data_IF_728128914626
#
_entry.id   IF_728128914626
#
_cell.length_a   1.000
_cell.length_b   1.000
_cell.length_c   1.000
_cell.angle_alpha   90.00
_cell.angle_beta   90.00
_cell.angle_gamma   90.00
#
_symmetry.space_group_name_H-M   'P 1'
#
loop_
_entity.id
_entity.type
_entity.pdbx_description
1 polymer ?
#
# COMPACT_ATOMS: atom_id res chain seq x y z
N UNK A 1 1.86 -17.60 5.08
CA UNK A 1 1.95 -16.27 5.60
C UNK A 1 3.28 -15.74 5.62
N UNK A 2 3.19 -14.40 5.58
CA UNK A 2 4.72 -13.86 5.86
C UNK A 2 4.64 -12.50 6.68
N UNK A 3 6.22 -12.29 7.36
CA UNK A 3 6.22 -11.61 8.35
C UNK A 3 6.83 -10.39 7.69
N UNK A 4 6.23 -9.18 8.03
CA UNK A 4 6.55 -7.46 7.73
C UNK A 4 7.84 -7.60 8.25
N UNK A 5 8.88 -6.98 7.42
CA UNK A 5 10.33 -7.23 8.16
C UNK A 5 10.49 -5.11 8.71
N UNK A 6 9.41 -4.89 8.17
CA UNK A 6 9.25 -3.21 9.26
C UNK A 6 8.32 -3.20 9.77
N UNK A 7 7.61 -3.81 10.12
CA UNK A 7 6.80 -4.03 11.72
C UNK A 7 6.60 -4.87 12.27
N UNK A 8 7.02 -6.31 11.99
CA UNK A 8 6.61 -7.40 11.84
C UNK A 8 5.54 -8.42 12.38
N UNK A 9 4.36 -7.95 11.62
CA UNK A 9 2.80 -8.28 11.29
C UNK A 9 2.90 -9.37 10.74
N UNK A 10 2.25 -9.94 10.78
CA UNK A 10 1.72 -11.67 10.29
C UNK A 10 0.80 -10.93 9.32
N UNK A 11 1.32 -11.47 7.78
CA UNK A 11 0.43 -10.80 6.67
C UNK A 11 0.23 -12.09 5.47
N UNK A 12 -0.95 -12.35 5.14
CA UNK A 12 -1.33 -13.24 4.38
C UNK A 12 -0.95 -13.52 3.35
N UNK A 13 -0.64 -14.43 2.54
CA UNK A 13 0.05 -14.97 1.38
C UNK A 13 -0.38 -14.32 0.16
N UNK A 14 -1.89 -13.89 0.21
CA UNK A 14 -2.37 -13.42 -0.88
C UNK A 14 -2.31 -11.77 -0.96
N UNK A 15 -1.94 -11.05 -0.10
CA UNK A 15 -1.45 -9.58 -0.12
C UNK A 15 -0.03 -9.28 -0.26
N UNK A 16 0.50 -8.94 -1.26
CA UNK A 16 1.63 -8.07 -1.65
C UNK A 16 2.46 -7.36 -0.38
N UNK A 17 1.69 -6.43 0.26
CA UNK A 17 2.03 -5.07 0.76
C UNK A 17 1.41 -5.59 2.40
N UNK A 18 1.72 -5.25 3.31
CA UNK A 18 1.64 -5.32 4.96
C UNK A 18 1.02 -3.82 5.43
N UNK A 19 -0.78 -4.84 5.40
CA UNK A 19 -1.81 -3.66 5.44
C UNK A 19 -2.21 -2.96 6.75
N UNK A 20 -0.70 -2.92 7.62
CA UNK A 20 -0.49 -2.04 8.77
C UNK A 20 0.89 -1.01 8.10
N UNK A 21 1.97 -1.06 7.60
CA UNK A 21 2.40 -0.11 6.99
C UNK A 21 3.00 0.01 6.06
N UNK A 22 2.19 -0.31 4.84
CA UNK A 22 2.69 -0.39 3.48
C UNK A 22 4.17 -1.09 2.90
N UNK A 23 4.44 -1.49 3.61
CA UNK A 23 5.55 -2.58 3.18
C UNK A 23 5.12 -3.01 2.44
N UNK A 24 5.91 -3.55 1.41
CA UNK A 24 5.82 -4.57 0.24
C UNK A 24 6.75 -5.82 1.16
N UNK A 25 6.18 -7.27 0.81
CA UNK A 25 6.98 -8.45 0.35
C UNK A 25 8.26 -8.09 0.21
N UNK A 26 9.53 -8.38 0.55
CA UNK A 26 10.66 -8.25 -0.18
C UNK A 26 11.10 -9.51 -0.65
N UNK A 27 10.12 -10.83 -1.35
CA UNK A 27 10.65 -11.53 -1.71
C UNK A 27 9.72 -12.08 -3.08
N UNK A 28 8.83 -10.95 -3.68
CA UNK A 28 8.46 -10.56 -4.79
C UNK A 28 9.98 -10.67 -5.55
N UNK A 29 10.58 -12.07 -6.00
CA UNK A 29 11.72 -12.26 -6.99
C UNK A 29 11.33 -11.55 -8.03
N UNK A 30 11.96 -10.39 -8.75
CA UNK A 30 12.09 -10.61 -9.91
C UNK A 30 12.48 -11.70 -10.82
N UNK A 31 11.34 -12.38 -11.13
CA UNK A 31 11.23 -13.48 -11.80
C UNK A 31 11.35 -12.73 -13.55
N UNK A 32 12.29 -12.46 -13.92
CA UNK A 32 12.95 -12.13 -14.94
C UNK A 32 12.34 -13.32 -16.00
N UNK A 33 11.16 -13.59 -16.55
CA UNK A 33 10.67 -14.25 -17.70
C UNK A 33 11.83 -13.56 -19.31
N UNK A 34 13.02 -14.20 -18.98
CA UNK A 34 13.96 -14.07 -20.08
C UNK A 34 12.76 -14.82 -21.38
N UNK A 35 12.24 -13.37 -21.69
CA UNK A 35 12.01 -13.34 -23.71
C UNK A 35 12.73 -13.38 -24.22
N UNK A 36 13.83 -14.20 -24.73
CA UNK A 36 14.79 -14.03 -26.03
C UNK A 36 14.15 -12.96 -26.87
N UNK A 37 14.03 -11.84 -26.80
CA UNK A 37 13.26 -11.26 -28.49
C UNK A 37 14.65 -10.63 -29.47
N UNK A 38 14.87 -10.87 -30.48
CA UNK A 38 15.95 -10.40 -30.81
C UNK A 38 16.15 -8.38 -31.34
N UNK A 39 17.49 -8.33 -31.08
CA UNK A 39 18.21 -6.87 -31.85
C UNK A 39 17.25 -6.20 -32.09
N UNK A 40 17.48 -4.81 -31.64
CA UNK A 40 17.66 -3.62 -31.96
C UNK A 40 18.43 -2.35 -31.33
N UNK A 41 19.34 -1.96 -31.18
CA UNK A 41 20.17 -0.94 -31.28
C UNK A 41 19.31 0.80 -30.76
N UNK A 42 19.35 1.01 -30.09
CA UNK A 42 19.06 2.44 -29.47
C UNK A 42 19.75 2.85 -27.81
N UNK A 43 20.82 3.92 -28.34
CA UNK A 43 21.86 4.91 -27.23
C UNK A 43 20.42 5.65 -26.42
N UNK A 44 21.13 5.60 -25.02
CA UNK A 44 20.93 6.34 -23.84
C UNK A 44 21.06 5.99 -22.33
N UNK A 45 21.20 7.33 -21.53
CA UNK A 45 22.33 6.59 -20.24
C UNK A 45 21.55 6.71 -18.89
N UNK A 46 22.24 5.99 -18.37
CA UNK A 46 21.74 5.66 -16.88
C UNK A 46 21.12 6.85 -15.61
N UNK A 47 20.47 6.33 -14.82
CA UNK A 47 20.56 7.28 -13.63
C UNK A 47 21.51 7.36 -12.75
N UNK A 48 21.82 8.43 -12.33
CA UNK A 48 22.80 8.83 -11.13
C UNK A 48 22.22 8.05 -9.81
N UNK A 49 23.64 7.59 -8.96
CA UNK A 49 23.75 6.81 -7.38
C UNK A 49 23.07 7.61 -7.01
N UNK A 50 22.03 7.27 -5.57
CA UNK A 50 21.54 8.12 -4.37
C UNK A 50 22.39 7.19 -3.61
N UNK A 51 23.84 8.04 -2.92
CA UNK A 51 24.64 7.41 -2.16
C UNK A 51 24.01 7.30 -0.74
N UNK A 52 24.17 6.58 -0.28
CA UNK A 52 23.77 5.88 1.07
C UNK A 52 25.13 6.60 2.26
N UNK A 53 24.53 6.75 3.57
CA UNK A 53 25.58 7.15 4.37
C UNK A 53 26.72 5.83 4.51
N UNK A 54 27.33 5.72 4.80
CA UNK A 54 28.34 4.78 5.18
C UNK A 54 28.74 4.90 6.61
N UNK A 55 27.92 4.01 7.82
CA UNK A 55 28.30 3.81 9.23
C UNK A 55 28.81 2.50 9.32
N UNK A 56 29.97 2.25 8.79
CA UNK A 56 30.54 1.34 9.43
C UNK A 56 31.59 1.60 10.70
N UNK A 57 30.36 0.57 11.64
CA UNK A 57 31.06 0.39 12.92
C UNK A 57 31.97 -0.99 12.88
N UNK A 58 33.30 -1.02 12.62
CA UNK A 58 33.98 -1.85 13.57
C UNK A 58 33.81 -2.36 15.06
N UNK A 59 33.55 -4.04 14.63
CA UNK A 59 33.16 -4.88 16.11
C UNK A 59 34.43 -5.49 15.95
N UNK A 60 35.26 -5.29 17.05
CA UNK A 60 36.91 -5.70 17.18
C UNK A 60 36.29 -7.07 18.22
N UNK A 61 37.28 -8.27 17.32
CA UNK A 61 36.44 -9.69 18.13
C UNK A 61 37.38 -9.96 19.75
N UNK A 62 36.60 -9.22 20.88
CA UNK A 62 37.16 -9.84 21.82
C UNK A 62 36.53 -10.65 22.48
N UNK A 63 37.43 -11.84 22.48
CA UNK A 63 37.47 -13.28 23.28
C UNK A 63 37.54 -13.33 24.87
N UNK A 64 36.16 -13.56 24.95
CA UNK A 64 36.14 -13.45 26.52
C UNK A 64 34.63 -14.15 27.32
N UNK A 65 35.28 -15.24 27.69
CA UNK A 65 34.00 -16.10 28.07
C UNK A 65 33.44 -15.26 29.66
N UNK A 66 32.35 -14.80 29.40
CA UNK A 66 31.84 -14.18 30.19
C UNK A 66 30.10 -14.65 29.91
N UNK A 67 29.64 -15.38 30.93
CA UNK A 67 28.38 -15.80 30.97
C UNK A 67 27.42 -14.57 30.84
N UNK A 68 27.18 -13.87 29.96
CA UNK A 68 26.17 -13.15 30.02
C UNK A 68 24.73 -12.94 30.59
N UNK A 69 24.62 -13.17 31.90
CA UNK A 69 22.69 -12.94 32.13
C UNK A 69 22.50 -12.10 31.58
N UNK A 70 21.40 -12.51 30.57
CA UNK A 70 20.56 -11.65 29.76
C UNK A 70 19.85 -11.36 30.84
N UNK A 71 19.04 -10.14 30.76
CA UNK A 71 18.06 -9.75 32.30
C UNK A 71 16.73 -10.11 30.59
N UNK A 72 15.71 -10.62 31.81
CA UNK A 72 14.82 -11.43 31.06
C UNK A 72 14.07 -9.90 30.77
N UNK A 73 14.24 -9.20 29.30
CA UNK A 73 13.72 -8.36 29.43
C UNK A 73 11.92 -8.42 29.18
N UNK A 74 10.84 -7.96 30.59
CA UNK A 74 9.49 -7.96 30.68
C UNK A 74 8.80 -8.09 29.02
N UNK A 75 7.92 -8.96 28.99
CA UNK A 75 7.35 -8.82 27.48
C UNK A 75 6.45 -7.86 27.65
N UNK A 76 6.87 -6.89 26.18
CA UNK A 76 6.28 -5.46 26.23
C UNK A 76 4.67 -5.73 26.26
N UNK A 77 3.82 -5.09 27.17
CA UNK A 77 2.44 -4.66 27.44
C UNK A 77 2.10 -5.19 25.74
N UNK A 78 0.97 -5.97 25.63
CA UNK A 78 0.29 -5.92 24.47
C UNK A 78 -0.22 -4.24 23.73
N UNK A 79 0.12 -3.88 23.08
CA UNK A 79 -0.34 -2.68 21.99
C UNK A 79 -1.44 -2.99 21.51
N UNK A 80 -2.47 -2.74 22.65
CA UNK A 80 -4.21 -2.43 22.12
C UNK A 80 -4.06 -1.38 20.81
N UNK A 81 -4.51 -1.95 19.18
CA UNK A 81 -4.66 -1.35 18.34
C UNK A 81 -5.86 -0.57 18.30
N UNK A 82 -6.05 0.98 18.35
CA UNK A 82 -7.31 1.31 18.39
C UNK A 82 -8.10 0.43 17.15
N UNK A 83 -9.81 0.53 17.21
CA UNK A 83 -10.41 -0.36 16.69
C UNK A 83 -11.27 0.75 15.72
N UNK A 84 -11.54 0.48 14.54
CA UNK A 84 -11.75 1.88 14.14
C UNK A 84 -13.35 1.26 13.28
N UNK A 85 -14.70 2.29 12.89
CA UNK A 85 -15.61 2.13 11.89
C UNK A 85 -15.06 3.04 11.13
N UNK A 86 -15.51 2.68 9.43
CA UNK A 86 -14.68 3.21 8.07
C UNK A 86 -15.97 3.38 7.66
N UNK A 87 -16.09 4.50 6.92
CA UNK A 87 -17.26 5.51 6.08
C UNK A 87 -16.74 5.59 4.41
N UNK A 88 -16.60 4.80 3.29
CA UNK A 88 -16.26 5.11 1.69
C UNK A 88 -17.49 5.89 1.41
N UNK A 89 -17.19 7.01 1.08
CA UNK A 89 -17.55 7.68 0.13
C UNK A 89 -17.01 7.70 -1.23
N UNK A 90 -18.02 7.59 -2.32
CA UNK A 90 -17.31 7.12 -4.13
C UNK A 90 -17.29 8.75 -4.23
N UNK A 91 -15.89 9.05 -5.01
CA UNK A 91 -15.45 10.14 -5.22
C UNK A 91 -15.41 9.99 -6.73
N UNK A 92 -15.59 11.18 -7.78
CA UNK A 92 -15.07 11.25 -8.84
C UNK A 92 -14.46 12.52 -9.16
N UNK A 93 -13.17 12.81 -9.42
CA UNK A 93 -12.23 13.83 -9.78
C UNK A 93 -12.71 14.14 -10.85
N UNK A 94 -12.90 12.85 -11.89
CA UNK A 94 -13.15 13.21 -13.13
C UNK A 94 -14.40 13.64 -13.64
N UNK A 95 -14.66 14.65 -14.54
CA UNK A 95 -16.00 14.88 -15.02
C UNK A 95 -15.56 15.31 -16.43
N UNK A 96 -16.58 14.88 -17.25
CA UNK A 96 -16.58 15.37 -18.46
C UNK A 96 -17.66 16.16 -18.96
N UNK A 97 -17.16 17.69 -19.56
CA UNK A 97 -17.68 18.68 -19.60
C UNK A 97 -17.57 20.12 -18.99
N UNK A 98 -18.79 20.38 -18.27
CA UNK A 98 -18.29 21.93 -17.96
C UNK A 98 -17.54 21.87 -15.93
N UNK A 99 -17.64 21.31 -15.87
CA UNK A 99 -16.58 20.77 -14.52
C UNK A 99 -14.93 21.26 -14.16
N UNK A 100 -15.14 22.62 -13.12
CA UNK A 100 -13.97 22.78 -12.96
C UNK A 100 -13.14 22.00 -11.54
N UNK A 101 -11.73 22.42 -11.47
CA UNK A 101 -10.90 21.93 -10.16
C UNK A 101 -10.99 22.40 -8.82
N UNK A 102 -11.91 24.11 -8.84
CA UNK A 102 -12.39 24.49 -8.04
C UNK A 102 -13.86 23.75 -7.73
N UNK A 103 -14.42 23.30 -8.30
CA UNK A 103 -15.69 22.20 -8.01
C UNK A 103 -15.95 20.71 -7.39
N UNK A 104 -14.35 20.47 -8.26
CA UNK A 104 -14.54 18.70 -7.49
C UNK A 104 -13.86 20.09 -6.07
N UNK A 105 -12.88 20.29 -5.65
CA UNK A 105 -12.33 21.18 -4.64
C UNK A 105 -13.41 21.23 -3.51
N UNK A 106 -14.33 22.04 -4.15
CA UNK A 106 -15.26 22.23 -3.34
C UNK A 106 -16.27 21.44 -2.88
N UNK A 107 -16.62 20.12 -4.10
CA UNK A 107 -17.48 19.13 -3.60
C UNK A 107 -16.43 17.91 -2.59
N UNK A 108 -14.92 18.04 -2.91
CA UNK A 108 -14.25 17.26 -1.59
C UNK A 108 -14.13 17.70 -0.22
N UNK A 109 -14.03 19.34 -0.19
CA UNK A 109 -14.26 19.95 0.96
C UNK A 109 -15.79 19.87 1.91
N UNK A 110 -16.68 19.49 1.21
CA UNK A 110 -18.12 19.38 1.73
C UNK A 110 -18.45 17.88 2.17
N UNK A 111 -17.81 17.04 1.01
CA UNK A 111 -17.77 16.05 1.94
C UNK A 111 -16.78 15.38 3.51
N UNK A 112 -15.77 16.15 3.21
CA UNK A 112 -14.69 16.23 4.49
C UNK A 112 -15.70 16.88 5.55
N UNK A 113 -16.09 18.36 5.43
CA UNK A 113 -17.19 19.07 6.15
C UNK A 113 -18.55 17.95 7.23
N UNK A 114 -18.97 17.60 5.98
CA UNK A 114 -19.95 16.42 6.63
C UNK A 114 -19.67 15.08 7.15
N UNK A 115 -18.47 14.75 6.90
CA UNK A 115 -18.21 13.63 7.54
C UNK A 115 -17.73 14.00 8.92
N UNK A 116 -16.85 15.34 9.10
CA UNK A 116 -16.51 15.37 10.29
C UNK A 116 -17.40 15.79 10.90
N UNK A 117 -18.50 16.20 10.73
CA UNK A 117 -20.21 16.29 11.62
C UNK A 117 -20.01 14.98 12.50
N UNK A 118 -20.34 13.77 11.82
CA UNK A 118 -20.10 12.55 12.44
C UNK A 118 -19.33 11.77 13.48
N UNK A 119 -18.63 13.03 13.49
CA UNK A 119 -17.10 12.46 14.02
C UNK A 119 -15.85 11.46 13.65
N UNK A 120 -15.95 11.64 12.36
CA UNK A 120 -15.35 10.87 11.24
C UNK A 120 -13.76 11.60 11.12
N UNK A 121 -12.75 10.89 10.49
CA UNK A 121 -11.62 11.78 10.07
C UNK A 121 -11.64 11.29 8.86
N UNK A 122 -10.66 11.87 7.92
CA UNK A 122 -9.83 11.82 6.82
C UNK A 122 -8.81 10.48 7.00
N UNK A 123 -9.13 9.33 6.36
CA UNK A 123 -8.44 8.70 6.61
C UNK A 123 -7.44 8.45 5.40
N UNK A 124 -7.97 8.47 4.14
CA UNK A 124 -6.94 8.21 2.63
C UNK A 124 -8.36 8.92 1.81
N UNK A 125 -7.39 9.10 0.54
CA UNK A 125 -8.52 8.92 -0.77
C UNK A 125 -7.50 7.68 -1.21
N UNK A 126 -8.42 6.63 -1.73
CA UNK A 126 -7.69 5.60 -2.92
C UNK A 126 -8.59 5.50 -3.83
N UNK A 127 -8.03 4.72 -4.94
CA UNK A 127 -8.78 4.02 -6.52
C UNK A 127 -8.61 2.94 -6.23
N UNK A 128 -10.13 2.28 -7.18
CA UNK A 128 -10.58 0.88 -6.46
C UNK A 128 -10.94 0.73 -8.39
N UNK A 129 -9.84 -0.40 -9.19
CA UNK A 129 -10.20 -0.97 -10.31
C UNK A 129 -11.22 -2.48 -9.81
N UNK A 130 -12.68 -2.16 -10.64
CA UNK A 130 -13.53 -3.81 -10.53
C UNK A 130 -13.38 -4.09 -11.53
N UNK A 131 -12.80 -4.96 -11.95
CA UNK A 131 -13.15 -6.16 -13.45
C UNK A 131 -14.37 -6.71 -13.18
N UNK A 132 -15.23 -6.77 -14.08
CA UNK A 132 -16.33 -7.64 -14.13
C UNK A 132 -16.25 -8.54 -15.61
N UNK A 133 -15.77 -9.24 -14.82
CA UNK A 133 -15.75 -10.78 -16.03
C UNK A 133 -16.73 -11.26 -17.35
N UNK A 134 -17.21 -11.05 -18.54
CA UNK A 134 -18.89 -11.67 -18.47
C UNK A 134 -18.70 -13.36 -18.38
N UNK A 135 -19.83 -13.48 -18.24
CA UNK A 135 -20.38 -14.71 -17.88
C UNK A 135 -19.89 -15.50 -19.19
N UNK A 136 -20.07 -17.41 -19.21
CA UNK A 136 -19.45 -18.07 -20.41
C UNK A 136 -20.21 -18.12 -21.81
N UNK A 137 -21.44 -17.65 -22.11
CA UNK A 137 -21.71 -16.86 -23.55
C UNK A 137 -20.95 -15.47 -23.38
N UNK A 138 -20.58 -14.58 -23.11
CA UNK A 138 -19.99 -13.38 -23.09
C UNK A 138 -18.91 -13.92 -23.63
N UNK A 139 -18.02 -14.75 -22.96
CA UNK A 139 -16.43 -15.06 -23.30
C UNK A 139 -16.44 -15.93 -24.80
N UNK A 140 -18.04 -16.94 -24.96
CA UNK A 140 -17.98 -17.55 -26.47
C UNK A 140 -17.90 -16.64 -27.18
N UNK A 141 -18.96 -15.72 -26.97
CA UNK A 141 -19.29 -14.54 -28.52
C UNK A 141 -18.05 -13.53 -28.31
N UNK A 142 -16.69 -13.62 -27.31
CA UNK A 142 -15.36 -12.83 -27.93
C UNK A 142 -15.36 -11.71 -26.89
N UNK A 143 -16.35 -11.11 -25.97
CA UNK A 143 -16.32 -10.25 -24.59
C UNK A 143 -15.68 -10.17 -23.84
N UNK A 144 -15.12 -9.10 -23.87
CA UNK A 144 -13.81 -8.96 -22.41
C UNK A 144 -14.17 -8.13 -21.19
N UNK A 145 -13.28 -8.27 -20.18
CA UNK A 145 -13.84 -7.82 -18.90
C UNK A 145 -14.23 -6.45 -18.80
N UNK A 146 -15.25 -5.91 -18.53
CA UNK A 146 -15.14 -4.56 -18.13
C UNK A 146 -14.65 -4.22 -16.98
N UNK A 147 -13.74 -2.68 -17.73
CA UNK A 147 -13.03 -2.25 -16.31
C UNK A 147 -13.44 -1.18 -15.36
N UNK A 148 -13.64 -0.80 -14.19
CA UNK A 148 -14.77 0.35 -13.76
C UNK A 148 -13.34 1.00 -12.35
N UNK A 149 -13.23 2.34 -12.50
CA UNK A 149 -12.62 2.92 -11.96
C UNK A 149 -12.97 4.11 -10.99
N UNK A 150 -13.01 3.67 -9.80
CA UNK A 150 -13.62 4.45 -8.91
C UNK A 150 -12.11 5.03 -7.84
N UNK A 151 -12.86 5.98 -8.22
CA UNK A 151 -12.11 7.05 -6.40
C UNK A 151 -12.83 7.17 -5.72
N UNK A 152 -12.37 6.73 -4.25
CA UNK A 152 -13.27 6.91 -2.79
C UNK A 152 -12.18 7.57 -2.07
N UNK A 153 -13.30 8.46 -0.87
CA UNK A 153 -12.55 9.23 -0.19
C UNK A 153 -12.79 8.37 1.45
N UNK A 154 -12.58 7.72 1.72
CA UNK A 154 -12.27 6.93 3.21
C UNK A 154 -12.11 7.88 4.32
N UNK A 155 -12.82 7.54 5.20
CA UNK A 155 -13.09 8.40 6.41
C UNK A 155 -13.19 7.30 7.73
N UNK A 156 -12.66 7.50 9.07
CA UNK A 156 -12.18 6.66 9.86
C UNK A 156 -12.63 6.80 11.57
N UNK A 157 -13.21 6.45 12.43
CA UNK A 157 -13.68 6.80 13.13
C UNK A 157 -13.08 5.75 14.46
N UNK A 158 -12.45 5.96 15.33
CA UNK A 158 -12.09 4.94 16.54
C UNK A 158 -13.55 4.55 17.19
N UNK A 159 -13.16 3.49 17.37
CA UNK A 159 -14.19 2.66 18.58
C UNK A 159 -13.60 1.94 19.75
N UNK A 160 -14.14 2.46 20.93
CA UNK A 160 -13.23 1.96 22.38
C UNK A 160 -13.39 0.43 22.57
#
# INVERSE_FOLDING_TARGET
MWACQKCGEEVEDQFEACWKCSTRRSNATDDLYEEEVEDSADDGPQPVGVGAPVSSVSAERGSGEGTLRVPHVASPNPVTLPKYVYKVIPFRAQFTGTATPEGIASQLQAAITQSATDDFELYQVATVTVAVAPGCIGTLLGHKAERYTYEQVIFRKPIG
#
